data_IF_397208013529
#
_entry.id   IF_397208013529
#
_cell.length_a   1.000
_cell.length_b   1.000
_cell.length_c   1.000
_cell.angle_alpha   90.00
_cell.angle_beta   90.00
_cell.angle_gamma   90.00
#
_symmetry.space_group_name_H-M   'P 1'
#
loop_
_entity.id
_entity.type
_entity.pdbx_description
1 polymer ?
#
# COMPACT_ATOMS: atom_id res chain seq x y z
N UNK A 1 -30.02 7.16 9.32
CA UNK A 1 -29.50 5.87 8.80
C UNK A 1 -29.65 5.26 7.76
N UNK A 2 -28.05 6.13 7.38
CA UNK A 2 -27.43 6.10 5.78
C UNK A 2 -26.90 4.92 5.84
N UNK A 3 -27.03 3.67 5.06
CA UNK A 3 -26.27 2.32 4.48
C UNK A 3 -25.93 2.97 3.28
N UNK A 4 -24.55 3.76 3.54
CA UNK A 4 -23.83 4.03 2.34
C UNK A 4 -23.16 2.59 2.34
N UNK A 5 -23.69 2.15 0.84
CA UNK A 5 -22.80 0.99 -0.10
C UNK A 5 -21.05 1.22 -0.05
N UNK A 6 -20.97 -0.04 0.59
CA UNK A 6 -19.55 -0.54 0.88
C UNK A 6 -19.24 -0.72 -0.57
N UNK A 7 -19.01 0.39 -1.50
CA UNK A 7 -18.48 0.16 -2.87
C UNK A 7 -16.99 -0.63 -3.10
N UNK A 8 -17.12 -1.43 -4.17
CA UNK A 8 -16.10 -2.07 -4.80
C UNK A 8 -15.07 -3.47 -3.29
N UNK A 9 -16.09 -4.24 -2.54
CA UNK A 9 -15.64 -5.20 -2.44
C UNK A 9 -15.59 -6.68 -3.19
N UNK A 10 -14.34 -6.81 -3.71
CA UNK A 10 -13.94 -7.82 -4.52
C UNK A 10 -13.49 -9.19 -3.58
N UNK A 11 -13.88 -10.42 -4.23
CA UNK A 11 -13.41 -11.34 -3.50
C UNK A 11 -11.97 -11.84 -4.44
N UNK A 12 -10.55 -12.03 -4.00
CA UNK A 12 -9.27 -12.60 -4.21
C UNK A 12 -9.35 -13.88 -4.01
N UNK A 13 -10.08 -14.73 -4.25
CA UNK A 13 -9.67 -16.63 -3.73
C UNK A 13 -9.75 -16.46 -2.49
N UNK A 14 -10.64 -16.07 -1.78
CA UNK A 14 -10.78 -15.69 -0.09
C UNK A 14 -10.43 -14.60 0.50
N UNK A 15 -10.00 -13.58 -0.07
CA UNK A 15 -9.13 -12.46 0.35
C UNK A 15 -10.09 -11.57 0.03
N UNK A 16 -10.90 -10.10 0.94
CA UNK A 16 -11.14 -9.41 0.95
C UNK A 16 -10.45 -8.60 0.47
N UNK A 17 -10.82 -7.85 -1.21
CA UNK A 17 -10.15 -6.88 -1.86
C UNK A 17 -11.07 -5.49 -1.68
N UNK A 18 -10.56 -4.38 -1.57
CA UNK A 18 -11.35 -2.95 -1.80
C UNK A 18 -10.07 -2.29 -3.12
N UNK A 19 -10.69 -1.83 -3.69
CA UNK A 19 -10.78 -0.90 -5.02
C UNK A 19 -11.19 0.93 -4.49
N UNK A 20 -9.81 1.51 -4.79
CA UNK A 20 -10.11 2.76 -4.04
C UNK A 20 -9.66 3.81 -5.29
N UNK A 21 -10.25 5.01 -5.44
CA UNK A 21 -9.87 5.59 -6.36
C UNK A 21 -7.93 6.91 -5.82
N UNK A 22 -8.28 7.29 -4.34
CA UNK A 22 -7.01 8.13 -3.83
C UNK A 22 -6.44 7.09 -2.96
N UNK A 23 -5.14 7.02 -2.61
CA UNK A 23 -4.94 6.41 -1.79
C UNK A 23 -5.16 6.32 -0.15
N UNK A 24 -5.35 7.56 0.16
CA UNK A 24 -5.65 7.96 1.38
C UNK A 24 -7.30 7.34 1.73
N UNK A 25 -7.90 6.95 0.99
CA UNK A 25 -9.48 6.31 1.15
C UNK A 25 -8.91 4.54 1.81
N UNK A 26 -7.42 3.62 1.65
CA UNK A 26 -7.58 2.55 1.83
C UNK A 26 -7.04 2.94 3.95
N UNK A 27 -7.14 3.71 4.49
CA UNK A 27 -7.08 4.18 5.54
C UNK A 27 -8.66 3.46 6.35
N UNK A 28 -9.74 3.92 5.62
CA UNK A 28 -10.90 3.82 6.37
C UNK A 28 -11.23 1.92 5.85
N UNK A 29 -10.27 1.28 5.47
CA UNK A 29 -10.45 -0.63 5.45
C UNK A 29 -9.35 -0.84 6.28
N UNK A 30 -8.38 -0.32 6.77
CA UNK A 30 -7.34 -0.37 7.42
C UNK A 30 -7.96 -0.25 8.96
N UNK A 31 -8.62 0.69 9.34
CA UNK A 31 -9.48 0.41 10.38
C UNK A 31 -9.73 -0.36 11.54
N UNK A 32 -9.91 -1.32 10.66
CA UNK A 32 -10.60 -2.78 11.31
C UNK A 32 -9.62 -3.96 11.81
N UNK A 33 -8.44 -3.34 11.31
CA UNK A 33 -7.18 -4.20 11.92
C UNK A 33 -6.10 -3.42 12.85
N UNK A 34 -5.28 -4.35 13.40
CA UNK A 34 -5.17 -4.06 14.28
C UNK A 34 -3.41 -4.45 14.41
N UNK A 35 -2.08 -4.27 14.88
CA UNK A 35 -0.81 -5.29 14.78
C UNK A 35 -0.87 -5.74 13.71
N UNK A 36 -0.83 -4.67 12.43
CA UNK A 36 -0.87 -5.59 11.15
C UNK A 36 0.52 -5.35 10.28
N UNK A 37 0.69 -6.42 9.97
CA UNK A 37 1.92 -5.83 8.55
C UNK A 37 1.41 -5.69 7.48
N UNK A 38 1.88 -4.04 7.15
CA UNK A 38 1.68 -3.62 5.86
C UNK A 38 2.56 -3.64 4.90
N UNK A 39 2.48 -4.80 3.62
CA UNK A 39 2.90 -4.33 2.56
C UNK A 39 2.88 -3.81 1.50
N UNK A 40 3.53 -2.51 1.51
CA UNK A 40 2.95 -1.26 0.51
C UNK A 40 3.82 -1.22 -0.68
N UNK A 41 3.20 -1.64 -2.24
CA UNK A 41 3.87 -1.65 -3.41
C UNK A 41 2.79 -0.20 -3.89
N UNK A 42 4.66 0.46 -3.95
CA UNK A 42 4.10 1.93 -4.44
C UNK A 42 5.79 2.54 -5.14
N UNK A 43 5.17 3.40 -6.13
CA UNK A 43 6.15 4.29 -6.84
C UNK A 43 7.21 5.67 -5.18
N UNK A 44 5.95 5.92 -4.61
CA UNK A 44 6.26 6.56 -3.47
C UNK A 44 5.97 5.80 -2.17
N UNK A 45 6.69 6.52 -0.68
CA UNK A 45 6.72 5.77 0.33
C UNK A 45 5.85 5.86 1.18
N UNK A 46 4.58 7.14 1.06
CA UNK A 46 3.41 7.88 1.76
C UNK A 46 3.22 7.81 2.90
N UNK A 47 4.97 8.16 3.14
CA UNK A 47 5.67 8.74 4.80
C UNK A 47 4.95 9.40 5.24
N UNK A 48 4.25 10.28 5.04
CA UNK A 48 4.68 11.98 5.49
C UNK A 48 3.82 12.19 6.40
N UNK A 49 4.16 13.21 7.09
CA UNK A 49 3.45 13.54 8.67
C UNK A 49 2.07 14.70 8.65
N UNK A 50 1.14 13.94 8.55
CA UNK A 50 0.07 14.83 8.32
C UNK A 50 -0.28 16.06 9.44
N UNK A 51 -0.74 17.21 9.31
CA UNK A 51 -1.22 18.56 9.78
C UNK A 51 -2.77 17.76 10.27
N UNK A 52 -3.13 17.05 11.34
CA UNK A 52 -4.04 16.36 12.11
C UNK A 52 -4.39 16.35 13.70
N UNK A 53 -5.18 17.57 13.86
CA UNK A 53 -5.93 17.34 15.20
C UNK A 53 -5.87 15.44 15.22
N UNK A 54 -5.32 14.79 16.10
CA UNK A 54 -5.03 13.72 16.58
C UNK A 54 -6.33 13.25 17.81
N UNK A 55 -6.83 12.58 16.99
CA UNK A 55 -8.42 12.40 18.01
C UNK A 55 -8.25 10.73 18.39
N UNK A 56 -9.10 10.76 19.55
CA UNK A 56 -8.69 9.35 20.16
C UNK A 56 -9.07 7.98 19.77
N UNK A 57 -10.03 8.00 18.31
CA UNK A 57 -10.59 6.91 17.89
C UNK A 57 -11.04 7.56 16.43
N UNK A 58 -10.48 7.32 15.52
CA UNK A 58 -11.06 7.86 13.93
C UNK A 58 -12.25 6.98 13.64
N UNK A 59 -12.91 8.59 13.10
CA UNK A 59 -14.49 7.74 12.44
C UNK A 59 -13.90 7.45 10.97
N UNK A 60 -14.54 6.74 10.35
CA UNK A 60 -14.68 6.36 9.18
C UNK A 60 -14.21 7.05 8.02
N UNK A 61 -14.89 8.32 7.80
CA UNK A 61 -14.45 9.64 7.09
C UNK A 61 -12.82 10.32 7.57
N UNK A 62 -12.47 10.18 8.61
CA UNK A 62 -10.93 10.96 8.91
C UNK A 62 -10.03 10.56 7.88
N UNK A 63 -10.01 9.64 7.02
CA UNK A 63 -8.91 9.49 5.57
C UNK A 63 -9.22 11.26 4.89
N UNK A 64 -10.21 11.35 4.84
CA UNK A 64 -10.64 13.18 4.01
C UNK A 64 -9.81 13.99 4.66
N UNK A 65 -8.95 14.16 6.20
CA UNK A 65 -8.31 15.10 6.54
C UNK A 65 -6.82 14.42 6.03
N UNK A 66 -6.43 13.88 5.42
CA UNK A 66 -5.24 12.94 4.94
C UNK A 66 -5.47 13.33 3.75
N UNK A 67 -4.04 13.42 3.34
CA UNK A 67 -3.49 13.52 1.82
C UNK A 67 -3.08 12.12 1.71
N UNK A 68 -3.06 11.73 0.26
CA UNK A 68 -2.70 10.74 -0.22
C UNK A 68 -0.92 10.23 0.19
N UNK A 69 -0.32 11.31 0.39
CA UNK A 69 1.23 11.30 0.96
C UNK A 69 1.12 11.10 2.23
N UNK A 70 0.79 11.32 3.04
CA UNK A 70 1.02 10.82 4.80
C UNK A 70 -0.27 10.30 5.18
N UNK A 71 -0.96 9.41 4.54
CA UNK A 71 -1.84 8.49 5.57
C UNK A 71 -1.69 7.14 6.29
N UNK A 72 -0.30 6.93 6.03
CA UNK A 72 0.66 5.57 6.84
C UNK A 72 0.78 6.10 8.13
N UNK A 73 1.49 7.47 8.43
CA UNK A 73 1.46 7.35 10.10
C UNK A 73 0.49 7.23 10.48
N UNK A 74 -0.47 8.22 10.61
CA UNK A 74 -1.72 7.99 11.31
C UNK A 74 -1.85 6.61 11.42
N UNK A 75 -2.03 5.48 10.86
CA UNK A 75 -2.06 4.27 10.49
C UNK A 75 -0.85 3.50 11.69
N UNK A 76 -0.07 3.80 11.24
CA UNK A 76 1.15 3.57 12.47
C UNK A 76 0.20 4.00 13.95
N UNK A 77 -0.02 5.30 14.03
CA UNK A 77 -0.31 5.77 15.41
C UNK A 77 -1.32 5.25 16.40
N UNK A 78 -2.24 4.75 15.41
CA UNK A 78 -3.64 4.00 15.72
C UNK A 78 -3.39 2.81 15.84
N UNK A 79 -2.51 2.27 15.61
CA UNK A 79 -2.25 0.94 15.60
C UNK A 79 -2.79 -0.26 14.96
N UNK A 80 -3.04 -0.18 14.10
CA UNK A 80 -3.77 -0.39 12.24
C UNK A 80 -2.65 -1.64 11.99
N UNK A 81 -1.38 -0.71 11.74
CA UNK A 81 -0.28 -1.14 11.28
C UNK A 81 0.87 -1.05 12.51
N UNK A 82 1.67 -1.74 12.45
CA UNK A 82 2.93 -2.01 13.46
C UNK A 82 4.44 -2.31 13.07
N UNK A 83 3.86 -2.70 11.58
CA UNK A 83 4.99 -2.93 10.56
C UNK A 83 5.04 -2.81 9.26
N UNK A 84 5.99 -1.85 8.67
CA UNK A 84 5.68 -1.29 7.10
C UNK A 84 6.96 -1.79 6.60
N UNK A 85 6.88 -1.93 5.31
CA UNK A 85 7.74 -2.32 4.31
C UNK A 85 7.08 -2.44 2.83
N UNK A 86 7.84 -1.13 2.49
CA UNK A 86 7.52 -0.71 1.05
C UNK A 86 8.37 -1.20 0.19
N UNK A 87 7.69 -1.99 -1.42
CA UNK A 87 8.20 -2.41 -2.56
C UNK A 87 8.09 -1.34 -3.27
N UNK A 88 9.10 -0.83 -3.72
CA UNK A 88 8.90 -0.05 -5.20
C UNK A 88 9.28 -0.75 -6.50
N UNK A 89 8.93 -1.23 -7.53
CA UNK A 89 9.32 -1.78 -8.38
C UNK A 89 10.07 -1.05 -9.24
N UNK A 90 10.39 -0.08 -9.45
CA UNK A 90 10.89 0.87 -10.70
C UNK A 90 12.69 0.78 -9.90
N UNK A 91 12.88 0.62 -8.71
CA UNK A 91 13.87 0.42 -8.03
C UNK A 91 15.12 -0.91 -8.56
N UNK A 92 16.28 -1.15 -8.07
CA UNK A 92 16.88 -2.64 -8.53
C UNK A 92 16.64 -3.49 -6.76
N UNK A 93 16.86 -4.70 -7.42
CA UNK A 93 16.66 -5.97 -6.55
C UNK A 93 17.05 -5.57 -4.71
N UNK A 94 17.93 -5.23 -4.94
CA UNK A 94 19.20 -4.04 -3.64
C UNK A 94 18.31 -3.26 -2.96
N UNK A 95 17.42 -2.60 -3.64
CA UNK A 95 16.96 -0.90 -2.60
C UNK A 95 15.30 -0.77 -3.25
N UNK A 96 14.74 -1.74 -3.68
CA UNK A 96 12.98 -2.13 -3.90
C UNK A 96 12.50 -2.01 -2.66
N UNK A 97 13.21 -3.11 -1.96
CA UNK A 97 12.08 -3.23 -0.49
C UNK A 97 12.84 -2.69 0.62
N UNK A 98 12.26 -1.88 1.37
CA UNK A 98 12.73 -1.58 2.47
C UNK A 98 11.89 -1.55 3.97
N UNK A 99 12.31 -1.80 5.00
CA UNK A 99 11.81 -1.72 6.47
C UNK A 99 11.76 -0.48 6.80
N UNK A 100 10.62 -0.26 7.40
CA UNK A 100 10.80 1.35 8.18
C UNK A 100 11.01 0.95 9.69
N UNK A 101 11.96 1.42 10.17
CA UNK A 101 12.00 0.96 11.65
C UNK A 101 11.79 2.43 12.53
N UNK A 102 10.61 2.36 12.95
CA UNK A 102 9.62 4.08 13.38
C UNK A 102 8.29 4.13 13.90
N UNK A 103 8.25 4.91 15.13
CA UNK A 103 6.89 5.13 15.29
C UNK A 103 6.20 6.38 15.25
N UNK A 104 4.91 6.51 14.97
CA UNK A 104 4.07 8.01 15.48
C UNK A 104 3.66 8.06 16.55
N UNK A 105 3.87 9.16 16.57
CA UNK A 105 3.23 9.97 17.98
C UNK A 105 2.38 11.42 17.38
N UNK A 106 1.34 11.58 18.57
CA UNK A 106 0.90 12.88 18.79
C UNK A 106 1.49 14.06 19.32
N UNK A 107 2.18 14.73 18.39
CA UNK A 107 2.62 15.80 19.18
C UNK A 107 2.04 17.65 19.00
N UNK A 108 1.13 18.22 20.07
CA UNK A 108 -0.02 18.80 19.24
C UNK A 108 -1.06 18.51 18.55
N UNK A 109 -1.28 19.22 17.60
CA UNK A 109 -2.02 18.60 16.50
C UNK A 109 -1.53 18.06 14.83
N UNK A 110 -0.51 17.51 15.41
CA UNK A 110 0.44 16.59 14.40
C UNK A 110 0.54 15.71 14.84
N UNK A 111 -0.02 14.76 13.91
CA UNK A 111 0.48 13.19 13.88
C UNK A 111 1.90 13.01 13.08
N UNK A 112 2.76 12.72 13.83
CA UNK A 112 4.33 13.12 13.16
C UNK A 112 5.26 11.52 13.52
N UNK A 113 6.58 11.16 12.99
CA UNK A 113 7.27 9.94 13.35
C UNK A 113 8.06 11.06 14.65
N UNK A 114 8.45 9.55 15.37
CA UNK A 114 9.16 9.78 16.21
C UNK A 114 10.64 10.28 16.22
N UNK A 115 11.01 9.76 15.10
CA UNK A 115 12.26 9.93 14.46
C UNK A 115 12.42 10.22 12.43
N UNK A 116 13.20 10.99 11.97
CA UNK A 116 13.01 10.05 10.70
C UNK A 116 13.13 8.75 10.10
N UNK A 117 11.77 8.67 9.68
CA UNK A 117 11.86 7.66 9.10
C UNK A 117 13.31 6.74 8.58
N UNK A 118 13.51 5.59 9.04
CA UNK A 118 15.04 5.24 8.50
C UNK A 118 14.50 3.73 7.83
N UNK A 119 15.02 3.72 6.09
CA UNK A 119 14.67 2.62 5.42
C UNK A 119 16.01 1.84 5.30
N UNK A 120 15.60 0.33 6.27
CA UNK A 120 16.52 -0.74 6.40
C UNK A 120 16.33 -1.69 4.96
N UNK A 121 17.32 -1.62 4.40
CA UNK A 121 17.43 -2.84 3.41
C UNK A 121 16.73 -4.03 3.74
N UNK A 122 15.95 -4.70 3.13
CA UNK A 122 15.27 -6.51 4.09
C UNK A 122 16.26 -7.29 3.16
N UNK A 123 17.19 -8.03 4.26
CA UNK A 123 18.30 -9.00 3.22
C UNK A 123 17.84 -10.54 2.94
N UNK A 124 16.58 -10.41 4.51
CA UNK A 124 15.78 -12.16 3.93
C UNK A 124 14.39 -11.98 4.54
N UNK A 125 14.12 -12.45 3.39
CA UNK A 125 12.05 -11.96 3.73
C UNK A 125 11.51 -13.08 4.12
N UNK A 126 12.44 -14.47 4.25
CA UNK A 126 11.90 -15.54 5.30
C UNK A 126 10.99 -14.89 6.67
N UNK A 127 11.83 -13.88 6.83
CA UNK A 127 11.66 -13.64 8.25
C UNK A 127 10.84 -12.21 8.50
N UNK A 128 10.00 -11.93 7.51
CA UNK A 128 8.40 -10.98 7.71
C UNK A 128 7.47 -11.82 8.21
N UNK A 129 6.80 -11.21 9.58
CA UNK A 129 6.60 -11.34 10.70
C UNK A 129 5.16 -12.60 10.39
N UNK A 130 5.46 -14.03 10.29
CA UNK A 130 4.67 -15.05 9.67
C UNK A 130 3.17 -15.24 10.71
N UNK A 131 3.14 -14.62 11.94
CA UNK A 131 2.33 -14.70 13.00
C UNK A 131 1.28 -13.00 12.56
N UNK A 132 1.62 -11.71 11.99
CA UNK A 132 0.88 -10.98 12.21
C UNK A 132 0.11 -10.88 11.09
N UNK A 133 -1.79 -10.35 11.26
CA UNK A 133 -1.99 -9.94 10.02
C UNK A 133 -1.38 -9.09 8.87
N UNK A 134 -1.67 -9.17 7.59
CA UNK A 134 -0.83 -8.80 6.85
C UNK A 134 -2.05 -7.82 6.07
N UNK A 135 -1.65 -6.56 5.30
CA UNK A 135 -2.48 -6.00 4.35
C UNK A 135 -1.31 -6.04 3.53
N UNK A 136 -1.74 -6.16 2.26
CA UNK A 136 -1.48 -5.92 1.24
C UNK A 136 -2.24 -4.63 0.20
N UNK A 137 -1.26 -3.76 0.33
CA UNK A 137 -1.57 -2.43 0.17
C UNK A 137 -0.95 -2.45 -1.45
N UNK A 138 -1.29 -1.90 -2.17
CA UNK A 138 -1.19 -1.76 -4.42
C UNK A 138 -1.30 -0.79 -4.19
N UNK A 139 -0.26 0.32 -4.61
CA UNK A 139 -1.16 1.82 -5.87
C UNK A 139 -0.35 1.35 -7.44
N UNK A 140 -1.41 1.29 -8.47
CA UNK A 140 -1.35 0.96 -9.32
C UNK A 140 -0.31 2.04 -9.89
N UNK A 141 0.40 3.32 -9.55
CA UNK A 141 1.19 4.13 -9.71
C UNK A 141 2.96 3.17 -9.75
N UNK A 142 2.97 2.24 -8.44
CA UNK A 142 3.98 1.69 -8.56
C UNK A 142 4.36 0.80 -9.85
N UNK A 143 3.76 0.74 -10.51
CA UNK A 143 4.01 0.16 -11.82
C UNK A 143 4.07 0.97 -13.19
N UNK A 144 3.96 2.17 -13.40
CA UNK A 144 3.32 3.17 -14.29
C UNK A 144 3.15 4.43 -13.69
N UNK A 145 3.89 4.77 -12.89
CA UNK A 145 3.62 6.27 -12.36
C UNK A 145 4.04 7.45 -13.87
N UNK A 146 3.36 8.41 -13.81
CA UNK A 146 3.59 9.38 -14.47
C UNK A 146 4.19 11.05 -14.31
N UNK A 147 4.58 10.85 -12.60
CA UNK A 147 5.35 11.67 -11.48
C UNK A 147 6.52 11.02 -11.56
N UNK A 148 7.12 11.97 -10.55
CA UNK A 148 8.45 11.63 -9.97
C UNK A 148 8.51 10.65 -9.09
N UNK A 149 9.01 9.36 -9.58
CA UNK A 149 9.20 7.97 -8.72
C UNK A 149 10.14 8.27 -7.58
N UNK A 150 10.51 8.24 -6.82
CA UNK A 150 11.39 8.34 -5.95
C UNK A 150 12.70 6.92 -5.78
N UNK A 151 13.49 7.63 -5.98
CA UNK A 151 14.73 6.97 -6.15
C UNK A 151 15.56 6.29 -7.15
N UNK A 152 14.71 7.13 -8.31
CA UNK A 152 14.68 6.99 -9.88
C UNK A 152 15.41 8.32 -10.22
N UNK A 153 16.36 8.25 -11.81
CA UNK A 153 16.53 9.75 -12.20
C UNK A 153 15.32 10.45 -13.15
N UNK A 154 15.45 10.96 -13.22
CA UNK A 154 14.00 12.01 -13.81
C UNK A 154 13.86 12.00 -15.13
N UNK A 155 15.16 11.32 -15.89
CA UNK A 155 15.02 10.07 -17.33
C UNK A 155 14.71 9.10 -17.52
N UNK A 156 14.16 8.75 -15.86
CA UNK A 156 13.58 6.98 -16.57
C UNK A 156 12.63 7.02 -17.01
N UNK A 157 11.99 5.97 -17.69
CA UNK A 157 10.88 5.11 -18.52
C UNK A 157 10.38 4.95 -17.64
N UNK A 158 9.35 5.26 -16.32
CA UNK A 158 7.95 4.79 -15.27
C UNK A 158 7.21 4.16 -15.93
N UNK A 159 6.80 4.48 -17.03
CA UNK A 159 5.41 4.38 -17.60
C UNK A 159 5.84 3.04 -18.41
N UNK A 160 6.46 2.87 -19.79
CA UNK A 160 7.22 1.40 -20.14
C UNK A 160 6.92 0.30 -19.53
N UNK A 161 7.46 -0.76 -19.78
CA UNK A 161 7.16 -2.33 -19.31
C UNK A 161 6.20 -2.26 -17.77
N UNK A 162 6.04 -1.75 -17.31
CA UNK A 162 5.06 -1.76 -16.44
C UNK A 162 4.23 -3.18 -15.80
N UNK A 163 3.94 -4.12 -17.06
CA UNK A 163 3.43 -5.25 -17.01
C UNK A 163 4.35 -6.65 -16.31
N UNK A 164 5.48 -6.05 -16.28
CA UNK A 164 7.30 -7.14 -16.41
C UNK A 164 7.27 -6.61 -14.63
N UNK A 165 7.06 -5.23 -14.29
CA UNK A 165 6.84 -4.80 -13.13
C UNK A 165 5.88 -5.43 -11.70
N UNK A 166 4.62 -5.76 -12.73
CA UNK A 166 3.76 -6.28 -11.79
C UNK A 166 4.13 -7.94 -11.85
N UNK A 167 4.36 -8.28 -12.54
CA UNK A 167 5.22 -9.81 -12.75
C UNK A 167 5.85 -10.17 -11.42
N UNK A 168 7.15 -9.16 -11.36
CA UNK A 168 8.51 -8.88 -10.27
C UNK A 168 7.83 -8.76 -9.20
N UNK A 169 6.39 -7.96 -8.93
CA UNK A 169 6.15 -7.95 -7.64
C UNK A 169 5.53 -8.61 -7.15
N UNK A 170 4.50 -9.82 -8.07
CA UNK A 170 3.99 -10.84 -8.06
C UNK A 170 4.76 -12.06 -7.27
N UNK A 171 6.11 -12.23 -7.84
CA UNK A 171 6.96 -13.19 -7.67
C UNK A 171 7.48 -12.62 -6.26
N UNK A 172 7.59 -11.81 -6.19
CA UNK A 172 7.89 -11.03 -4.70
C UNK A 172 6.58 -11.53 -3.83
N UNK A 173 5.75 -10.80 -3.93
CA UNK A 173 4.68 -11.67 -3.20
C UNK A 173 4.08 -12.94 -2.55
N UNK A 174 4.47 -13.81 -3.87
CA UNK A 174 4.52 -15.10 -3.78
C UNK A 174 5.71 -16.14 -3.05
N UNK A 175 6.46 -15.10 -2.12
CA UNK A 175 6.84 -16.14 -1.30
C UNK A 175 6.87 -15.51 0.26
N UNK A 176 5.79 -14.75 -0.08
CA UNK A 176 5.31 -14.51 1.36
C UNK A 176 3.94 -14.96 2.10
N UNK A 177 3.42 -15.20 3.03
CA UNK A 177 2.04 -16.07 3.81
C UNK A 177 1.24 -14.75 2.82
N UNK A 178 -0.54 -15.43 2.56
CA UNK A 178 -1.16 -15.15 1.76
C UNK A 178 -2.02 -13.82 3.35
N UNK A 179 -1.85 -12.38 2.21
CA UNK A 179 -2.63 -11.22 3.13
C UNK A 179 -4.15 -12.02 3.48
N UNK A 180 -3.92 -10.68 4.38
CA UNK A 180 -5.89 -10.70 5.46
C UNK A 180 -6.58 -9.54 4.70
N UNK A 181 -6.10 -8.99 4.29
CA UNK A 181 -6.71 -8.05 3.36
C UNK A 181 -5.82 -6.97 2.36
N UNK A 182 -6.64 -7.07 0.85
CA UNK A 182 -6.15 -6.59 -0.18
C UNK A 182 -6.53 -5.25 -0.09
N UNK A 183 -6.12 -4.17 -0.50
CA UNK A 183 -6.23 -2.22 -0.97
C UNK A 183 -5.15 -2.29 -2.15
N UNK A 184 -6.33 -1.91 -3.52
CA UNK A 184 -5.88 -1.81 -4.40
C UNK A 184 -6.19 0.00 -5.28
N UNK A 185 -5.24 0.59 -5.00
CA UNK A 185 -4.93 1.94 -4.97
C UNK A 185 -4.98 2.43 -6.79
N UNK A 186 -6.23 3.02 -7.17
CA UNK A 186 -6.10 3.06 -8.83
C UNK A 186 -5.36 4.43 -9.09
N UNK A 187 -5.13 5.21 -8.00
CA UNK A 187 -3.85 6.91 -7.80
C UNK A 187 -4.99 7.88 -8.94
N UNK A 188 -6.05 7.65 -9.01
CA UNK A 188 -6.84 8.86 -10.09
C UNK A 188 -7.62 9.60 -8.62
N UNK A 189 -7.59 10.74 -9.10
CA UNK A 189 -7.95 12.15 -8.09
C UNK A 189 -7.99 13.52 -8.43
N UNK A 190 -7.30 13.64 -7.32
CA UNK A 190 -6.64 14.98 -6.87
C UNK A 190 -5.39 15.04 -7.78
N UNK A 191 -4.70 14.05 -7.58
CA UNK A 191 -3.53 13.72 -8.22
C UNK A 191 -3.55 12.24 -9.51
N UNK A 192 -3.28 12.63 -10.45
CA UNK A 192 -3.21 11.14 -11.06
C UNK A 192 -1.70 10.73 -11.59
N UNK A 193 -1.53 9.64 -11.23
CA UNK A 193 0.11 9.03 -11.42
C UNK A 193 0.12 8.33 -12.19
N UNK A 194 -0.91 7.44 -12.18
CA UNK A 194 -1.40 6.46 -13.45
C UNK A 194 -1.58 7.08 -14.60
N UNK A 195 -1.34 7.21 -15.86
CA UNK A 195 -2.02 7.73 -17.56
C UNK A 195 -3.68 6.95 -17.52
N UNK A 196 -4.31 8.16 -17.78
CA UNK A 196 -5.86 7.65 -17.62
C UNK A 196 -6.02 6.82 -18.85
N UNK A 197 -5.38 6.54 -19.70
CA UNK A 197 -5.29 5.16 -20.87
C UNK A 197 -5.24 4.15 -20.17
N UNK A 198 -4.05 3.76 -19.33
CA UNK A 198 -3.49 2.55 -19.20
C UNK A 198 -4.14 2.21 -17.98
N UNK A 199 -4.96 3.02 -17.17
CA UNK A 199 -5.20 2.47 -15.85
C UNK A 199 -6.26 1.50 -15.15
N UNK A 200 -7.27 1.36 -16.34
CA UNK A 200 -7.74 0.24 -16.36
C UNK A 200 -6.99 -1.29 -16.84
N UNK A 201 -6.30 -0.96 -17.57
CA UNK A 201 -5.55 -2.07 -18.29
C UNK A 201 -4.59 -3.10 -16.96
N UNK A 202 -3.79 -1.91 -15.93
CA UNK A 202 -2.84 -1.86 -15.20
C UNK A 202 -3.84 -2.44 -13.92
N UNK A 203 -4.99 -1.91 -13.56
CA UNK A 203 -5.69 -2.81 -12.66
C UNK A 203 -6.33 -4.12 -13.08
N UNK A 204 -6.81 -4.36 -14.34
CA UNK A 204 -7.40 -5.50 -14.84
C UNK A 204 -6.30 -7.11 -14.86
N UNK A 205 -4.90 -6.20 -15.26
CA UNK A 205 -3.75 -7.37 -15.36
C UNK A 205 -3.11 -7.62 -13.71
N UNK A 206 -3.07 -6.83 -13.00
CA UNK A 206 -2.52 -6.50 -11.57
C UNK A 206 -3.74 -7.58 -10.89
N UNK A 207 -4.91 -7.51 -10.83
CA UNK A 207 -6.06 -8.13 -10.26
C UNK A 207 -5.88 -9.64 -10.95
N UNK A 208 -5.55 -9.84 -12.24
CA UNK A 208 -5.70 -11.00 -12.70
C UNK A 208 -4.36 -11.65 -12.35
N UNK A 209 -2.94 -11.08 -11.99
CA UNK A 209 -1.93 -11.84 -11.20
C UNK A 209 -2.21 -11.95 -10.07
N UNK A 210 -2.99 -11.45 -9.53
CA UNK A 210 -3.32 -11.37 -7.81
C UNK A 210 -4.01 -12.95 -7.95
N UNK A 211 -5.53 -12.94 -8.74
CA UNK A 211 -6.40 -13.97 -8.95
C UNK A 211 -5.52 -15.44 -8.93
N UNK A 212 -4.57 -15.08 -10.07
CA UNK A 212 -3.71 -16.79 -10.23
C UNK A 212 -2.80 -16.74 -8.64
N UNK A 213 -2.21 -15.84 -8.68
CA UNK A 213 -1.54 -16.08 -7.92
C UNK A 213 -1.91 -17.05 -6.65
N UNK A 214 -2.91 -16.00 -6.23
CA UNK A 214 -3.79 -16.81 -4.66
C UNK A 214 -4.70 -18.29 -5.27
N UNK A 215 -5.19 -18.85 -6.21
CA UNK A 215 -5.91 -19.34 -7.07
C UNK A 215 -4.71 -21.10 -6.60
N UNK A 216 -3.25 -20.71 -6.95
CA UNK A 216 -2.82 -21.73 -7.05
C UNK A 216 -2.22 -21.82 -5.54
N UNK A 217 -2.57 -21.34 -4.44
CA UNK A 217 -1.92 -21.89 -3.00
C UNK A 217 -3.52 -22.32 -2.50
N UNK A 218 -4.88 -22.04 -3.35
CA UNK A 218 -5.87 -23.03 -2.39
C UNK A 218 -5.95 -23.97 -2.53
N UNK A 219 -4.85 -24.58 -3.51
CA UNK A 219 -5.10 -26.25 -3.90
C UNK A 219 -4.46 -27.41 -3.13
N UNK A 220 -4.14 -26.99 -2.47
CA UNK A 220 -2.62 -27.35 -1.62
C UNK A 220 -2.31 -27.74 -0.16
N UNK A 221 -4.32 -27.74 0.19
CA UNK A 221 -4.57 -27.96 1.72
C UNK A 221 -4.77 -29.80 1.45
#
# INVERSE_FOLDING_TARGET
MSTQSIDNILDINGISAFITQEHNENFRYWMQLKDSLLLHIDAHSDMGSPFVNGIETPEIDFYKNLSIADFICPALYYGFVSEIYWLNPHLNEEKRLVRYDCKAKLEGVWISWDRNPMEEPVECIEEIHKLKPMILDVDLDAFCCSGLVHGVRASYDAIGGWEERVCQAADFIRRLKKPDVITITRSQGTYTYVPKLLVDSVQDYTLGILSQLYKSRGNGT
#
